data_IF_942387867649
#
_entry.id   IF_942387867649
#
_cell.length_a   1.000
_cell.length_b   1.000
_cell.length_c   1.000
_cell.angle_alpha   90.00
_cell.angle_beta   90.00
_cell.angle_gamma   90.00
#
_symmetry.space_group_name_H-M   'P 1'
#
loop_
_entity.id
_entity.type
_entity.pdbx_description
1 polymer ?
#
# COMPACT_ATOMS: atom_id res chain seq x y z
N UNK A 1 -26.59 30.37 36.15
CA UNK A 1 -25.32 31.15 35.06
C UNK A 1 -24.65 29.58 34.74
N UNK A 2 -23.85 29.08 35.56
CA UNK A 2 -23.55 27.82 35.17
C UNK A 2 -24.47 26.34 34.71
N UNK A 3 -25.39 26.44 34.85
CA UNK A 3 -26.51 25.53 34.56
C UNK A 3 -26.73 25.49 32.80
N UNK A 4 -26.71 27.02 32.32
CA UNK A 4 -27.36 27.45 31.31
C UNK A 4 -25.90 27.47 30.37
N UNK A 5 -24.54 27.61 30.84
CA UNK A 5 -23.54 27.10 30.32
C UNK A 5 -23.43 25.35 30.44
N UNK A 6 -24.03 24.85 30.60
CA UNK A 6 -24.04 23.27 30.67
C UNK A 6 -25.18 22.66 29.62
N UNK A 7 -25.71 23.18 29.55
CA UNK A 7 -27.03 23.01 28.80
C UNK A 7 -26.35 23.07 27.18
N UNK A 8 -26.22 24.50 27.35
CA UNK A 8 -25.26 24.71 25.60
C UNK A 8 -24.08 24.23 25.16
N UNK A 9 -23.35 24.06 26.51
CA UNK A 9 -21.82 22.77 25.74
C UNK A 9 -22.42 21.35 25.13
N UNK A 10 -23.73 20.64 26.21
CA UNK A 10 -24.07 19.63 25.82
C UNK A 10 -25.03 19.52 24.29
N UNK A 11 -25.75 20.41 24.12
CA UNK A 11 -26.04 20.93 23.13
C UNK A 11 -25.31 20.82 21.69
N UNK A 12 -23.94 21.71 21.63
CA UNK A 12 -23.04 21.77 20.81
C UNK A 12 -22.28 20.59 20.31
N UNK A 13 -22.27 19.70 21.45
CA UNK A 13 -21.73 18.30 21.33
C UNK A 13 -22.29 17.52 20.70
N UNK A 14 -23.66 17.62 21.15
CA UNK A 14 -25.20 16.68 21.02
C UNK A 14 -25.07 16.91 19.05
N UNK A 15 -24.69 18.02 18.50
CA UNK A 15 -25.06 18.59 17.04
C UNK A 15 -24.08 18.22 16.28
N UNK A 16 -22.38 18.16 17.31
CA UNK A 16 -21.01 17.85 16.36
C UNK A 16 -21.12 16.12 16.37
N UNK A 17 -21.95 15.68 17.42
CA UNK A 17 -21.86 13.74 17.25
C UNK A 17 -22.58 13.39 16.10
N UNK A 18 -24.10 14.36 15.85
CA UNK A 18 -25.55 14.01 15.23
C UNK A 18 -24.34 14.08 13.29
N UNK A 19 -23.53 15.11 13.43
CA UNK A 19 -23.15 16.05 12.16
C UNK A 19 -22.14 14.90 11.59
N UNK A 20 -21.32 14.34 12.18
CA UNK A 20 -20.29 13.03 12.06
C UNK A 20 -21.06 11.90 11.72
N UNK A 21 -21.86 11.68 12.42
CA UNK A 21 -22.86 10.74 12.42
C UNK A 21 -23.20 10.51 11.01
N UNK A 22 -23.96 11.50 10.63
CA UNK A 22 -24.80 11.83 9.24
C UNK A 22 -23.01 11.86 8.16
N UNK A 23 -22.30 12.47 8.46
CA UNK A 23 -21.04 12.39 7.70
C UNK A 23 -20.51 11.21 7.02
N UNK A 24 -20.27 10.08 7.99
CA UNK A 24 -20.27 8.93 8.30
C UNK A 24 -20.80 7.78 6.97
N UNK A 25 -22.45 8.08 7.98
CA UNK A 25 -23.57 7.13 6.89
C UNK A 25 -23.18 8.19 5.33
N UNK A 26 -23.42 9.15 5.34
CA UNK A 26 -23.26 9.59 3.65
C UNK A 26 -22.12 9.08 2.94
N UNK A 27 -20.80 9.03 3.82
CA UNK A 27 -19.32 8.49 2.70
C UNK A 27 -20.19 6.45 2.38
N UNK A 28 -20.21 6.30 4.00
CA UNK A 28 -20.80 4.36 3.61
C UNK A 28 -22.26 4.34 2.32
N UNK A 29 -22.73 5.43 1.98
CA UNK A 29 -23.98 5.17 1.26
C UNK A 29 -23.09 5.33 -0.06
N UNK A 30 -21.88 6.44 -0.30
CA UNK A 30 -21.15 6.68 -1.84
C UNK A 30 -20.52 5.33 -1.80
N UNK A 31 -19.68 4.71 -0.75
CA UNK A 31 -19.26 3.37 -0.98
C UNK A 31 -19.69 2.49 -1.53
N UNK A 32 -21.12 2.46 -0.90
CA UNK A 32 -22.34 1.55 -1.38
C UNK A 32 -22.51 2.01 -2.90
N UNK A 33 -22.63 2.79 -3.08
CA UNK A 33 -23.33 3.12 -4.86
C UNK A 33 -22.36 2.65 -5.44
N UNK A 34 -21.10 2.66 -5.70
CA UNK A 34 -19.96 2.12 -5.96
C UNK A 34 -19.86 0.68 -6.84
N UNK A 35 -20.03 0.14 -7.98
CA UNK A 35 -19.69 -1.26 -8.43
C UNK A 35 -18.87 -1.38 -7.23
N UNK A 36 -19.11 -3.12 -7.19
CA UNK A 36 -18.42 -3.61 -6.10
C UNK A 36 -16.49 -3.93 -7.04
N UNK A 37 -16.92 -3.95 -8.82
CA UNK A 37 -15.45 -4.44 -8.93
C UNK A 37 -15.00 -2.80 -9.08
N UNK A 38 -15.39 -1.67 -8.93
CA UNK A 38 -14.57 -0.32 -8.99
C UNK A 38 -14.15 -0.60 -7.59
N UNK A 39 -15.06 -0.76 -6.80
CA UNK A 39 -14.40 -0.69 -5.49
C UNK A 39 -13.42 -1.26 -4.79
N UNK A 40 -13.23 -2.66 -5.28
CA UNK A 40 -11.46 -3.38 -5.41
C UNK A 40 -10.97 -2.86 -5.82
N UNK A 41 -10.89 -2.83 -7.34
CA UNK A 41 -9.89 -2.38 -7.96
C UNK A 41 -9.27 -0.56 -7.72
N UNK A 42 -10.48 0.29 -6.39
CA UNK A 42 -9.78 0.99 -5.99
C UNK A 42 -9.40 1.22 -4.46
N UNK A 43 -9.46 -0.38 -3.88
CA UNK A 43 -8.78 -0.47 -2.65
C UNK A 43 -7.65 -0.90 -3.11
N UNK A 44 -7.67 -2.05 -4.34
CA UNK A 44 -5.73 -2.47 -5.08
C UNK A 44 -5.18 -0.88 -5.20
N UNK A 45 -5.55 0.10 -5.67
CA UNK A 45 -4.74 1.38 -6.10
C UNK A 45 -4.51 1.51 -4.83
N UNK A 46 -5.11 1.98 -4.07
CA UNK A 46 -4.97 2.67 -2.25
C UNK A 46 -3.77 1.88 -1.79
N UNK A 47 -4.41 0.62 -1.96
CA UNK A 47 -3.09 -0.71 -1.03
C UNK A 47 -1.49 -0.38 -1.92
N UNK A 48 -2.00 -0.13 -3.08
CA UNK A 48 -0.31 0.05 -3.47
C UNK A 48 0.67 1.08 -3.57
N UNK A 49 -0.35 2.18 -3.06
CA UNK A 49 -0.13 3.85 -2.68
C UNK A 49 0.54 3.45 -1.39
N UNK A 50 -0.08 2.55 -1.02
CA UNK A 50 0.19 2.29 0.85
C UNK A 50 1.39 1.20 1.24
N UNK A 51 1.64 0.50 0.02
CA UNK A 51 2.66 -0.66 -0.07
C UNK A 51 4.16 0.15 -0.30
N UNK A 52 4.17 0.97 -0.78
CA UNK A 52 5.43 2.25 -0.78
C UNK A 52 5.85 2.67 0.51
N UNK A 53 4.79 2.92 1.38
CA UNK A 53 5.36 2.66 3.27
C UNK A 53 5.62 1.68 3.59
N UNK A 54 5.00 0.55 3.29
CA UNK A 54 5.76 -0.90 3.95
C UNK A 54 6.79 -1.13 3.40
N UNK A 55 7.59 -1.14 2.12
CA UNK A 55 8.95 -1.47 1.53
C UNK A 55 9.48 -0.35 1.95
N UNK A 56 9.37 0.72 2.45
CA UNK A 56 10.12 1.79 3.35
C UNK A 56 10.62 1.33 4.53
N UNK A 57 9.42 1.00 4.95
CA UNK A 57 9.22 0.57 6.72
C UNK A 57 10.50 -1.07 6.25
N UNK A 58 10.48 -1.92 5.61
CA UNK A 58 10.48 -2.72 5.25
C UNK A 58 12.93 -2.27 4.78
N UNK A 59 12.94 -1.52 4.56
CA UNK A 59 14.25 -0.94 3.89
C UNK A 59 15.21 -0.21 5.23
N UNK A 60 14.28 0.69 6.17
CA UNK A 60 14.63 1.26 7.81
C UNK A 60 14.93 -0.27 8.51
N UNK A 61 14.22 -1.27 8.22
CA UNK A 61 14.24 -2.18 9.11
C UNK A 61 15.97 -3.62 8.82
N UNK A 62 16.17 -3.40 7.31
CA UNK A 62 16.58 -4.04 6.93
C UNK A 62 18.37 -3.20 7.09
N UNK A 63 18.23 -2.10 6.69
CA UNK A 63 19.27 -1.28 7.24
C UNK A 63 19.30 -0.87 8.88
N UNK A 64 18.82 -0.75 9.84
CA UNK A 64 19.00 -0.89 10.97
C UNK A 64 19.31 -2.47 11.67
N UNK A 65 18.85 -3.42 11.02
CA UNK A 65 19.95 -5.09 10.93
C UNK A 65 20.96 -4.71 10.88
N UNK A 66 21.82 -4.49 10.11
CA UNK A 66 23.32 -4.00 10.05
C UNK A 66 23.91 -2.66 10.36
N UNK A 67 22.83 -2.25 11.86
CA UNK A 67 23.50 -0.53 12.24
C UNK A 67 23.94 0.30 10.66
N UNK A 68 23.30 0.38 9.80
CA UNK A 68 23.65 1.37 8.56
C UNK A 68 22.39 2.63 8.72
N UNK A 69 23.50 3.38 8.64
CA UNK A 69 22.00 4.62 8.30
C UNK A 69 22.12 4.72 6.48
N UNK A 70 22.18 3.63 5.86
CA UNK A 70 22.64 3.58 4.42
C UNK A 70 21.13 3.48 3.67
N UNK A 71 21.05 3.83 2.12
CA UNK A 71 20.07 4.33 1.62
C UNK A 71 18.49 3.74 2.31
N UNK A 72 17.55 4.42 2.11
CA UNK A 72 16.03 4.15 2.73
C UNK A 72 15.17 4.60 1.33
N UNK A 73 15.32 5.57 0.72
CA UNK A 73 14.90 5.69 -0.60
C UNK A 73 15.33 6.06 -1.58
N UNK A 74 14.98 4.96 -2.60
CA UNK A 74 15.34 4.60 -3.98
C UNK A 74 13.93 5.07 -4.87
N UNK A 75 12.90 6.10 -4.78
CA UNK A 75 11.59 6.07 -5.33
C UNK A 75 11.78 7.59 -5.54
N UNK A 76 12.45 8.39 -6.82
CA UNK A 76 12.35 9.06 -7.05
C UNK A 76 10.74 10.22 -6.83
N UNK A 77 9.71 9.29 -7.33
CA UNK A 77 8.50 9.56 -8.17
C UNK A 77 7.29 9.70 -6.74
N UNK A 78 7.39 9.54 -5.47
CA UNK A 78 6.49 9.55 -4.20
C UNK A 78 6.63 11.16 -3.29
N UNK A 79 6.17 12.29 -3.99
CA UNK A 79 6.55 13.36 -3.57
C UNK A 79 6.33 13.69 -2.32
N UNK A 80 5.46 12.33 -1.53
CA UNK A 80 4.92 12.77 -0.29
C UNK A 80 5.88 12.63 0.90
N UNK A 81 7.29 11.79 0.64
CA UNK A 81 8.23 11.20 1.47
C UNK A 81 9.24 12.06 1.07
N UNK A 82 9.88 13.14 1.18
CA UNK A 82 11.48 13.64 1.22
C UNK A 82 11.93 13.24 2.01
N UNK A 83 12.49 12.24 1.57
CA UNK A 83 13.79 11.53 2.42
C UNK A 83 15.22 11.59 1.65
N UNK A 84 16.13 12.47 2.15
CA UNK A 84 17.40 12.53 1.26
C UNK A 84 17.92 11.25 0.61
N UNK A 85 18.54 12.05 -0.71
CA UNK A 85 18.96 10.36 -1.59
C UNK A 85 20.26 10.40 -0.78
N UNK A 86 20.69 9.18 -0.93
CA UNK A 86 21.94 8.31 -0.63
C UNK A 86 23.13 8.86 -1.14
N UNK A 87 24.02 9.46 -0.04
CA UNK A 87 25.03 10.04 -0.61
C UNK A 87 25.85 8.44 -1.41
N UNK A 88 26.60 8.69 -2.23
CA UNK A 88 27.54 7.31 -2.97
C UNK A 88 28.41 6.25 -1.44
N UNK A 89 28.76 7.51 -1.01
CA UNK A 89 29.89 6.89 0.53
C UNK A 89 28.58 6.01 1.33
N UNK A 90 27.27 6.18 1.42
CA UNK A 90 26.37 5.19 2.14
C UNK A 90 25.80 4.35 1.36
N UNK A 91 25.92 4.51 -0.12
CA UNK A 91 25.41 2.95 -0.87
C UNK A 91 26.59 1.94 -0.37
N UNK A 92 27.47 2.36 -0.38
CA UNK A 92 28.28 0.97 0.13
C UNK A 92 27.88 0.16 1.62
N UNK A 93 27.13 0.78 2.37
CA UNK A 93 26.93 0.33 3.47
C UNK A 93 24.97 -0.21 3.59
N UNK A 94 24.55 -1.12 2.00
CA UNK A 94 23.87 -1.38 1.95
C UNK A 94 23.68 -3.08 2.48
N UNK A 95 22.03 -3.20 3.05
CA UNK A 95 22.28 -4.56 3.65
C UNK A 95 21.70 -5.26 2.41
N UNK A 96 22.55 -6.62 2.26
CA UNK A 96 22.90 -7.67 0.91
C UNK A 96 21.66 -7.96 0.50
N UNK A 97 20.70 -8.01 0.96
CA UNK A 97 19.24 -8.11 0.40
C UNK A 97 18.76 -7.22 -1.00
N UNK A 98 19.03 -6.07 -0.54
CA UNK A 98 19.06 -4.64 -1.51
C UNK A 98 20.22 -4.57 -2.74
N UNK A 99 21.15 -5.55 -2.43
CA UNK A 99 21.93 -5.99 -3.93
C UNK A 99 21.11 -7.28 -4.45
N UNK A 100 20.81 -8.16 -3.73
CA UNK A 100 20.33 -8.85 -4.45
C UNK A 100 19.51 -8.32 -6.04
N UNK A 101 19.20 -9.00 -7.43
CA UNK A 101 18.37 -9.35 -8.35
C UNK A 101 17.18 -9.39 -8.31
N UNK A 102 16.79 -10.11 -7.56
CA UNK A 102 15.23 -10.16 -6.99
C UNK A 102 14.77 -8.77 -6.44
N UNK A 103 15.70 -8.21 -5.78
CA UNK A 103 15.01 -6.77 -4.97
C UNK A 103 14.86 -5.37 -6.29
N UNK A 104 16.41 -5.32 -6.49
CA UNK A 104 16.64 -4.87 -7.90
C UNK A 104 15.58 -4.88 -8.97
N UNK A 105 14.63 -5.86 -9.01
CA UNK A 105 13.73 -6.31 -10.09
C UNK A 105 12.57 -5.55 -9.81
N UNK A 106 12.10 -6.53 -8.35
CA UNK A 106 10.73 -5.77 -7.54
C UNK A 106 10.78 -4.34 -7.76
N UNK A 107 12.40 -3.57 -7.12
CA UNK A 107 11.98 -1.48 -7.07
C UNK A 107 11.22 -1.41 -8.43
N UNK A 108 12.11 -1.62 -9.63
CA UNK A 108 12.33 -1.71 -11.07
C UNK A 108 10.80 -1.92 -11.48
N UNK A 109 10.23 -2.81 -11.08
CA UNK A 109 8.81 -3.35 -11.29
C UNK A 109 7.43 -2.55 -10.80
N UNK A 110 7.95 -2.15 -9.33
CA UNK A 110 7.18 -1.11 -8.61
C UNK A 110 6.82 -0.11 -9.25
N UNK A 111 8.04 0.65 -9.60
CA UNK A 111 7.89 1.49 -10.67
C UNK A 111 6.82 2.19 -11.49
N UNK A 112 7.23 1.07 -12.04
CA UNK A 112 6.30 0.88 -13.61
C UNK A 112 4.61 0.32 -12.98
N UNK A 113 4.83 -0.06 -12.31
CA UNK A 113 3.69 -0.42 -11.51
C UNK A 113 2.90 0.67 -11.01
N UNK A 114 3.04 1.37 -9.98
CA UNK A 114 2.55 2.53 -9.86
C UNK A 114 2.29 3.46 -10.97
N UNK A 115 3.02 3.82 -12.48
CA UNK A 115 2.87 4.63 -13.44
C UNK A 115 1.43 3.60 -14.22
N UNK A 116 1.65 2.26 -13.87
CA UNK A 116 0.22 1.57 -14.53
C UNK A 116 -0.96 1.69 -13.68
N UNK A 117 -1.10 2.60 -12.39
CA UNK A 117 -2.34 2.74 -11.28
C UNK A 117 -2.46 3.67 -12.00
N UNK A 118 -2.26 4.82 -12.85
CA UNK A 118 -3.14 5.98 -13.86
C UNK A 118 -3.63 5.50 -14.84
N UNK A 119 -2.91 4.74 -16.06
CA UNK A 119 -4.10 4.00 -16.59
C UNK A 119 -5.43 3.32 -15.98
N UNK A 120 -5.19 2.35 -15.61
CA UNK A 120 -5.77 1.59 -14.66
C UNK A 120 -7.04 2.57 -14.02
N UNK A 121 -6.82 3.28 -13.36
CA UNK A 121 -7.90 4.71 -12.91
C UNK A 121 -8.52 4.66 -13.75
N UNK A 122 -7.62 5.40 -14.63
CA UNK A 122 -8.75 6.14 -16.19
C UNK A 122 -9.89 4.85 -16.82
N UNK A 123 -8.75 3.40 -16.97
CA UNK A 123 -10.06 2.33 -17.73
C UNK A 123 -11.05 2.04 -16.39
N UNK A 124 -10.76 2.17 -15.23
CA UNK A 124 -12.24 2.46 -14.33
C UNK A 124 -13.50 3.14 -14.42
N UNK A 125 -12.97 4.65 -15.06
CA UNK A 125 -13.78 5.53 -15.09
C UNK A 125 -14.31 5.39 -16.47
N UNK A 126 -13.79 5.50 -17.67
CA UNK A 126 -14.50 5.17 -18.68
C UNK A 126 -15.04 3.97 -19.56
N UNK A 127 -15.98 3.93 -19.60
CA UNK A 127 -16.98 2.49 -20.10
C UNK A 127 -16.08 2.29 -21.33
N UNK A 128 -15.90 1.51 -22.14
CA UNK A 128 -15.76 0.27 -22.94
C UNK A 128 -13.82 0.88 -23.16
N UNK A 129 -12.74 1.18 -22.35
CA UNK A 129 -11.20 1.00 -22.45
C UNK A 129 -11.17 -0.67 -22.16
N UNK A 130 -9.81 -0.54 -22.81
CA UNK A 130 -9.10 -1.53 -22.69
C UNK A 130 -9.20 -2.30 -21.58
N UNK A 131 -10.16 -2.72 -20.64
CA UNK A 131 -10.35 -2.74 -19.38
C UNK A 131 -9.48 -3.82 -18.88
N UNK A 132 -9.72 -5.29 -19.66
CA UNK A 132 -9.43 -6.19 -19.41
C UNK A 132 -7.96 -6.24 -19.42
N UNK A 133 -7.30 -5.94 -20.26
CA UNK A 133 -5.98 -5.83 -20.51
C UNK A 133 -5.19 -4.78 -19.64
N UNK A 134 -5.70 -3.77 -18.91
CA UNK A 134 -4.74 -3.30 -18.03
C UNK A 134 -5.03 -3.63 -16.60
N UNK A 135 -6.48 -4.32 -16.76
CA UNK A 135 -6.71 -4.95 -15.24
C UNK A 135 -5.61 -6.40 -15.27
N UNK A 136 -5.42 -6.81 -16.58
CA UNK A 136 -4.52 -8.32 -16.21
C UNK A 136 -3.75 -8.04 -16.27
N UNK A 137 -2.93 -6.87 -16.80
CA UNK A 137 -1.65 -6.39 -16.67
C UNK A 137 -0.69 -5.74 -15.16
N UNK A 138 -2.21 -5.11 -14.57
CA UNK A 138 -2.30 -4.66 -13.00
C UNK A 138 -1.71 -6.22 -11.90
N UNK A 139 -2.97 -6.82 -12.44
CA UNK A 139 -3.14 -8.03 -11.69
C UNK A 139 -1.53 -9.19 -11.83
N UNK A 140 -1.41 -9.19 -12.62
CA UNK A 140 0.01 -9.72 -13.01
C UNK A 140 1.17 -9.03 -12.36
N UNK A 141 1.19 -7.72 -12.82
CA UNK A 141 2.20 -7.10 -11.91
C UNK A 141 2.26 -6.82 -10.50
N UNK A 142 1.06 -6.98 -9.97
CA UNK A 142 0.84 -7.33 -8.52
C UNK A 142 0.96 -8.50 -7.64
N UNK A 143 1.06 -9.74 -8.75
CA UNK A 143 1.54 -10.78 -8.10
C UNK A 143 2.96 -11.39 -8.38
N UNK A 144 3.45 -10.83 -9.28
CA UNK A 144 5.21 -11.02 -9.42
C UNK A 144 5.59 -9.85 -8.08
N UNK A 145 4.94 -8.39 -7.69
CA UNK A 145 5.87 -7.74 -7.10
C UNK A 145 5.59 -8.45 -5.49
N UNK A 146 4.56 -9.13 -4.95
CA UNK A 146 4.33 -10.50 -4.09
C UNK A 146 5.73 -11.06 -4.02
N UNK A 147 5.68 -11.95 -5.26
CA UNK A 147 6.24 -13.01 -5.42
C UNK A 147 8.06 -12.53 -4.67
N UNK A 148 8.46 -11.70 -5.61
CA UNK A 148 9.42 -11.28 -5.04
C UNK A 148 10.13 -10.19 -4.05
N UNK A 149 9.10 -9.58 -3.38
CA UNK A 149 8.83 -8.84 -1.86
C UNK A 149 8.70 -10.10 -1.25
N UNK A 150 7.82 -11.26 -1.07
CA UNK A 150 8.04 -12.42 -0.06
C UNK A 150 9.31 -12.98 -0.19
N UNK A 151 10.16 -13.32 -1.44
CA UNK A 151 11.33 -13.71 -1.64
C UNK A 151 12.21 -12.79 -0.84
N UNK A 152 12.23 -11.63 -1.01
CA UNK A 152 13.02 -10.66 -0.53
C UNK A 152 12.88 -10.87 1.31
N UNK A 153 11.94 -10.64 1.91
CA UNK A 153 11.55 -11.05 2.97
C UNK A 153 12.09 -12.10 3.85
N UNK A 154 12.23 -13.72 2.85
CA UNK A 154 12.69 -14.81 3.36
C UNK A 154 14.24 -15.08 3.35
N UNK A 155 14.65 -13.81 2.09
CA UNK A 155 16.26 -13.73 2.45
C UNK A 155 16.84 -12.87 3.59
N UNK A 156 15.99 -12.00 3.79
CA UNK A 156 16.57 -11.35 4.87
C UNK A 156 16.26 -12.12 6.07
N UNK A 157 15.02 -13.05 6.54
CA UNK A 157 14.82 -13.75 7.66
C UNK A 157 16.29 -14.82 8.11
N UNK A 158 16.69 -15.47 6.38
CA UNK A 158 17.79 -16.44 6.76
C UNK A 158 18.82 -15.70 7.42
N UNK A 159 19.11 -14.06 6.61
CA UNK A 159 20.17 -13.54 7.16
C UNK A 159 20.25 -12.30 8.90
N UNK A 160 18.94 -12.77 9.50
CA UNK A 160 18.84 -12.05 11.00
C UNK A 160 18.67 -12.60 11.20
N UNK A 161 18.78 -11.84 13.26
CA UNK A 161 18.56 -12.33 14.03
C UNK A 161 16.93 -12.66 14.55
N UNK A 162 16.88 -13.98 15.57
CA UNK A 162 15.23 -14.15 15.75
C UNK A 162 14.40 -12.30 16.76
N UNK A 163 14.93 -11.63 17.08
CA UNK A 163 14.38 -10.67 17.56
C UNK A 163 13.74 -9.57 16.74
N UNK A 164 14.64 -9.85 15.64
CA UNK A 164 13.85 -8.65 14.22
C UNK A 164 12.72 -9.22 13.84
N UNK A 165 12.06 -10.40 13.76
CA UNK A 165 11.45 -11.39 13.02
C UNK A 165 9.77 -10.92 13.80
N UNK A 166 9.66 -10.46 14.68
CA UNK A 166 8.39 -9.73 15.49
C UNK A 166 8.19 -8.69 14.24
N UNK A 167 9.23 -7.91 13.87
CA UNK A 167 8.70 -6.34 13.36
C UNK A 167 8.65 -6.73 12.21
N UNK A 168 8.86 -7.79 11.81
CA UNK A 168 8.22 -8.49 10.07
C UNK A 168 6.61 -8.28 10.02
N UNK A 169 6.22 -8.83 11.31
CA UNK A 169 4.78 -9.59 10.99
C UNK A 169 4.15 -8.55 10.40
N UNK A 170 3.80 -7.07 11.28
CA UNK A 170 3.38 -5.95 10.32
C UNK A 170 3.82 -5.77 8.67
N UNK A 171 4.92 -5.91 8.28
CA UNK A 171 5.07 -5.25 7.34
C UNK A 171 4.88 -6.86 6.36
N UNK A 172 4.58 -7.96 6.74
CA UNK A 172 3.66 -9.02 6.00
C UNK A 172 2.13 -8.88 5.48
N UNK A 173 2.06 -8.78 7.32
CA UNK A 173 -0.13 -8.57 6.81
C UNK A 173 -0.46 -7.32 6.13
N UNK A 174 0.47 -5.97 6.40
CA UNK A 174 0.04 -4.86 5.36
C UNK A 174 0.47 -4.58 4.44
N UNK A 175 2.10 -5.53 3.93
CA UNK A 175 2.44 -5.85 2.27
C UNK A 175 1.26 -7.16 1.97
N UNK A 176 2.31 -8.40 1.36
CA UNK A 176 2.02 -9.08 1.38
C UNK A 176 0.84 -10.05 1.40
N UNK A 177 0.42 -9.81 2.57
CA UNK A 177 -0.72 -10.53 3.11
C UNK A 177 -1.98 -9.59 3.02
N UNK A 178 -2.36 -8.59 2.66
CA UNK A 178 -3.16 -7.72 2.38
C UNK A 178 -3.40 -7.76 0.89
N UNK A 179 -1.91 -7.61 0.14
CA UNK A 179 -1.96 -7.51 -1.37
C UNK A 179 -2.97 -8.90 -1.69
N UNK A 180 -2.35 -9.90 -1.58
CA UNK A 180 -3.14 -11.35 -2.06
C UNK A 180 -4.21 -11.28 -1.42
N UNK A 181 -4.77 -10.73 -0.77
CA UNK A 181 -6.28 -10.88 -0.13
C UNK A 181 -7.63 -10.52 -0.81
N UNK A 182 -7.06 -8.72 -1.09
CA UNK A 182 -7.44 -7.96 -2.14
C UNK A 182 -7.30 -8.55 -3.45
N UNK A 183 -6.16 -9.13 -4.21
CA UNK A 183 -6.52 -10.01 -5.44
C UNK A 183 -7.32 -10.81 -5.71
N UNK A 184 -7.59 -11.62 -4.69
CA UNK A 184 -8.13 -12.91 -4.29
C UNK A 184 -9.64 -12.70 -4.36
N UNK A 185 -10.02 -11.46 -3.56
CA UNK A 185 -11.42 -10.71 -3.86
C UNK A 185 -11.68 -9.93 -4.97
N UNK A 186 -10.52 -9.36 -5.71
CA UNK A 186 -10.83 -8.85 -7.37
C UNK A 186 -11.11 -10.12 -8.31
N UNK A 187 -10.75 -11.20 -8.33
CA UNK A 187 -10.78 -12.33 -8.75
C UNK A 187 -11.90 -13.26 -8.89
N UNK A 188 -12.46 -13.30 -7.39
CA UNK A 188 -14.10 -13.73 -7.31
C UNK A 188 -14.93 -13.10 -8.12
N UNK A 189 -14.92 -11.45 -7.90
CA UNK A 189 -16.29 -10.37 -8.27
C UNK A 189 -15.70 -10.43 -9.88
N UNK A 190 -14.69 -10.77 -10.78
CA UNK A 190 -14.55 -11.04 -12.07
C UNK A 190 -14.99 -12.40 -12.32
N UNK A 191 -15.00 -12.81 -11.82
CA UNK A 191 -15.26 -14.72 -12.34
C UNK A 191 -16.68 -14.75 -12.23
N UNK A 192 -17.71 -14.17 -10.74
CA UNK A 192 -19.28 -14.02 -10.86
C UNK A 192 -19.88 -13.50 -11.94
N UNK A 193 -18.76 -12.52 -12.19
CA UNK A 193 -19.56 -11.88 -13.37
C UNK A 193 -19.27 -12.05 -14.72
N UNK A 194 -18.61 -13.06 -15.30
CA UNK A 194 -17.95 -13.53 -16.26
C UNK A 194 -19.32 -15.03 -16.53
N UNK A 195 -19.15 -15.46 -15.72
CA UNK A 195 -20.48 -16.98 -15.59
C UNK A 195 -22.06 -16.00 -15.13
#
# INVERSE_FOLDING_TARGET
>A
MIATLFFKIMADISERVVTLIILVYQIVMVFRSISPIKREALLLVVHNVFFYFVINRFKHLAQASIKSPGPVNTFYYMPVVYEATASEQRAQQMHQVFLTPMWKFFETLFRHHLALLLPFNLALLVPNCKLLLISSLVLVSNFVMFVCFIGSLSYWLLLSDFPMSLRLLNIVCFGPGFQIWLIFRLLTHVWIRAN
#
